data_IF_616628754132
#
_entry.id   IF_616628754132
#
_cell.length_a   1.000
_cell.length_b   1.000
_cell.length_c   1.000
_cell.angle_alpha   90.00
_cell.angle_beta   90.00
_cell.angle_gamma   90.00
#
_symmetry.space_group_name_H-M   'P 1'
#
loop_
_entity.id
_entity.type
_entity.pdbx_description
1 polymer ?
#
# COMPACT_ATOMS: atom_id res chain seq x y z
N UNK A 1 -19.31 24.23 8.06
CA UNK A 1 -17.90 23.81 7.85
C UNK A 1 -17.73 23.23 6.45
N UNK A 2 -17.89 23.47 5.46
CA UNK A 2 -17.81 22.95 3.99
C UNK A 2 -16.19 21.64 4.28
N UNK A 3 -16.91 20.26 3.81
CA UNK A 3 -16.18 19.42 3.95
C UNK A 3 -15.07 19.34 2.79
N UNK A 4 -13.82 19.74 2.91
CA UNK A 4 -12.14 19.63 2.47
C UNK A 4 -12.44 17.96 1.34
N UNK A 5 -12.70 19.13 0.40
CA UNK A 5 -13.04 17.57 -1.00
C UNK A 5 -11.76 16.83 -0.97
N UNK A 6 -10.97 16.31 -0.35
CA UNK A 6 -9.69 15.66 -0.38
C UNK A 6 -9.24 15.24 -1.68
N UNK A 7 -9.15 14.39 -2.60
CA UNK A 7 -9.02 13.47 -3.96
C UNK A 7 -8.48 12.40 -3.15
N UNK A 8 -8.94 11.09 -3.58
CA UNK A 8 -8.70 9.87 -3.31
C UNK A 8 -7.69 9.10 -4.15
N UNK A 9 -6.31 8.91 -4.16
CA UNK A 9 -5.14 8.48 -4.99
C UNK A 9 -5.10 7.15 -5.10
N UNK A 10 -6.17 6.39 -3.96
CA UNK A 10 -6.35 4.95 -4.36
C UNK A 10 -6.07 4.14 -3.24
N UNK A 11 -6.19 3.18 -2.88
CA UNK A 11 -6.26 2.16 -1.85
C UNK A 11 -5.10 1.16 -1.71
N UNK A 12 -4.72 0.85 -0.42
CA UNK A 12 -3.52 0.33 -0.08
C UNK A 12 -4.29 -0.90 0.87
N UNK A 13 -3.71 -2.33 0.46
CA UNK A 13 -4.19 -3.19 1.27
C UNK A 13 -2.97 -3.37 2.36
N UNK A 14 -3.44 -3.02 3.76
CA UNK A 14 -2.71 -3.70 4.99
C UNK A 14 -2.95 -5.19 5.51
N UNK A 15 -1.74 -5.28 5.59
CA UNK A 15 -1.60 -6.99 6.44
C UNK A 15 -2.07 -7.85 5.32
N UNK A 16 -2.05 -7.77 4.14
CA UNK A 16 -2.87 -8.61 3.43
C UNK A 16 -2.77 -10.03 3.04
N UNK A 17 -1.23 -10.60 3.60
CA UNK A 17 -0.67 -11.68 3.65
C UNK A 17 0.43 -11.90 3.96
N UNK A 18 0.86 -13.12 4.74
CA UNK A 18 2.25 -13.77 5.40
C UNK A 18 2.54 -14.85 4.43
N UNK A 19 3.80 -14.55 4.18
CA UNK A 19 4.75 -15.46 3.92
C UNK A 19 5.86 -16.12 4.52
N UNK A 20 6.32 -17.64 4.83
CA UNK A 20 7.28 -17.76 5.47
C UNK A 20 8.44 -17.91 4.77
N UNK A 21 9.84 -17.23 5.43
CA UNK A 21 11.06 -17.30 4.49
C UNK A 21 11.73 -18.30 4.01
N UNK A 22 11.20 -19.35 4.52
CA UNK A 22 11.17 -21.24 3.86
C UNK A 22 10.31 -21.54 2.35
N UNK A 23 9.16 -20.09 2.58
CA UNK A 23 8.15 -20.35 1.63
C UNK A 23 7.86 -19.18 1.12
N UNK A 24 9.10 -18.70 0.21
CA UNK A 24 8.77 -17.46 -0.19
C UNK A 24 7.69 -17.30 -1.33
N UNK A 25 7.53 -18.40 -2.05
CA UNK A 25 6.37 -18.07 -3.38
C UNK A 25 4.97 -18.41 -2.64
N UNK A 26 4.53 -18.78 -1.26
CA UNK A 26 3.55 -18.82 -0.49
C UNK A 26 2.84 -18.19 0.31
N UNK A 27 1.64 -17.32 -0.26
CA UNK A 27 0.98 -16.53 0.61
C UNK A 27 -0.28 -16.69 1.01
N UNK A 28 0.28 -16.76 2.66
CA UNK A 28 -1.30 -16.81 3.53
C UNK A 28 -1.89 -15.62 4.18
N UNK A 29 -3.73 -15.98 3.10
CA UNK A 29 -4.11 -14.41 3.64
C UNK A 29 -4.94 -15.13 4.82
N UNK A 30 -4.63 -14.17 5.97
CA UNK A 30 -4.63 -14.74 7.71
C UNK A 30 -6.27 -14.10 7.75
N UNK A 31 -6.51 -12.70 6.44
CA UNK A 31 -7.63 -11.94 7.35
C UNK A 31 -8.76 -11.89 6.12
N UNK A 32 -8.39 -12.93 5.26
CA UNK A 32 -8.67 -12.87 4.26
C UNK A 32 -8.21 -12.14 2.72
N UNK A 33 -8.61 -12.63 1.32
CA UNK A 33 -7.96 -12.14 0.16
C UNK A 33 -8.86 -10.50 -0.72
N UNK A 34 -8.17 -9.83 -1.01
CA UNK A 34 -8.72 -8.88 -2.20
C UNK A 34 -9.91 -8.14 -2.01
N UNK A 35 -9.68 -8.37 -0.36
CA UNK A 35 -11.26 -7.25 0.26
C UNK A 35 -10.98 -5.68 0.17
N UNK A 36 -9.70 -5.10 -0.31
CA UNK A 36 -9.45 -3.62 -0.35
C UNK A 36 -9.24 -3.61 -1.78
N UNK A 37 -8.77 -4.81 -2.73
CA UNK A 37 -9.15 -4.70 -4.00
C UNK A 37 -10.24 -4.88 -4.80
N UNK A 38 -11.53 -5.39 -3.76
CA UNK A 38 -12.68 -5.32 -4.58
C UNK A 38 -13.42 -3.97 -3.87
N UNK A 39 -13.16 -3.62 -2.81
CA UNK A 39 -13.66 -1.95 -2.86
C UNK A 39 -13.30 -1.18 -3.37
N UNK A 40 -11.74 -1.06 -3.82
CA UNK A 40 -11.01 -0.31 -4.80
C UNK A 40 -12.24 -0.43 -6.07
N UNK A 41 -12.56 -1.10 -6.82
CA UNK A 41 -13.73 -1.64 -7.85
C UNK A 41 -14.37 -0.81 -7.92
N UNK A 42 -15.43 -1.40 -6.56
CA UNK A 42 -16.51 -0.85 -6.66
C UNK A 42 -16.73 0.25 -6.55
N UNK A 43 -15.50 1.41 -5.96
CA UNK A 43 -15.67 2.40 -6.08
C UNK A 43 -15.23 3.46 -6.88
N UNK A 44 -14.61 2.92 -7.98
CA UNK A 44 -13.71 3.08 -8.95
C UNK A 44 -12.53 4.04 -8.71
N UNK A 45 -11.63 3.41 -7.60
CA UNK A 45 -10.39 4.14 -7.44
C UNK A 45 -9.66 3.12 -7.48
N UNK A 46 -8.23 3.47 -8.01
CA UNK A 46 -6.79 2.81 -8.49
C UNK A 46 -6.33 2.01 -6.70
N UNK A 47 -6.54 0.94 -7.36
CA UNK A 47 -5.97 0.06 -5.86
C UNK A 47 -4.32 0.14 -6.09
N UNK A 48 -3.44 0.59 -5.24
CA UNK A 48 -1.70 1.31 -5.18
C UNK A 48 -1.06 0.00 -4.82
N UNK A 49 -1.55 -1.37 -3.71
CA UNK A 49 -0.76 -2.57 -3.54
C UNK A 49 -1.41 -3.44 -2.12
N UNK A 50 -0.76 -4.23 -2.03
CA UNK A 50 -0.80 -4.99 -0.82
C UNK A 50 0.19 -5.30 0.05
N UNK A 51 0.62 -5.04 1.18
CA UNK A 51 1.41 -4.67 2.38
C UNK A 51 1.54 -6.06 2.95
N UNK A 52 2.16 -6.53 3.39
CA UNK A 52 2.48 -8.08 3.84
C UNK A 52 2.83 -7.77 5.41
N UNK A 53 2.52 -8.96 6.28
CA UNK A 53 2.24 -9.45 7.53
C UNK A 53 4.05 -9.60 7.16
N UNK A 54 5.00 -8.65 8.07
CA UNK A 54 6.23 -9.38 8.50
C UNK A 54 6.43 -8.46 9.52
N UNK A 55 7.32 -9.24 10.38
CA UNK A 55 7.50 -9.03 12.04
C UNK A 55 8.54 -8.11 11.90
N UNK A 56 9.78 -8.28 10.88
CA UNK A 56 10.54 -6.99 10.94
C UNK A 56 10.35 -5.42 10.68
N UNK A 57 8.52 -5.57 10.11
CA UNK A 57 8.10 -4.23 10.04
C UNK A 57 7.90 -3.69 11.70
N UNK A 58 7.34 -4.37 12.35
CA UNK A 58 6.77 -4.67 13.36
C UNK A 58 7.71 -3.71 14.18
N UNK A 59 8.91 -4.83 14.33
CA UNK A 59 10.30 -4.15 15.11
C UNK A 59 11.17 -3.28 14.65
N UNK A 60 10.95 -2.90 13.37
CA UNK A 60 11.17 -1.81 12.99
C UNK A 60 10.79 -0.59 13.03
N UNK A 61 9.38 -0.79 13.65
CA UNK A 61 8.76 1.13 13.53
C UNK A 61 8.95 1.07 15.19
N UNK A 62 8.84 0.26 16.01
CA UNK A 62 9.53 0.44 17.25
C UNK A 62 11.04 1.07 17.19
N UNK A 63 11.53 0.80 16.59
CA UNK A 63 13.10 0.85 16.67
C UNK A 63 13.30 2.04 16.08
N UNK A 64 12.33 3.05 15.17
CA UNK A 64 12.27 3.91 14.60
C UNK A 64 13.48 3.76 13.31
N UNK A 65 13.34 2.39 12.56
CA UNK A 65 14.28 2.36 11.35
C UNK A 65 13.58 1.33 10.53
N UNK A 66 12.94 1.92 9.38
CA UNK A 66 12.25 1.18 8.54
C UNK A 66 12.65 -0.39 7.86
N UNK A 67 11.47 -1.25 8.24
CA UNK A 67 11.88 -2.51 7.60
C UNK A 67 12.41 -2.37 5.84
N UNK A 68 11.81 -1.33 5.52
CA UNK A 68 11.86 -1.01 3.95
C UNK A 68 13.54 -1.04 3.89
N UNK A 69 14.13 -0.24 4.87
CA UNK A 69 15.55 0.18 4.65
C UNK A 69 16.68 -1.16 4.31
N UNK A 70 15.96 -2.04 4.72
CA UNK A 70 16.84 -3.66 4.21
C UNK A 70 16.51 -3.92 2.12
N UNK A 71 17.56 -3.54 2.00
CA UNK A 71 16.80 -4.58 0.35
C UNK A 71 16.77 -5.62 -0.10
N UNK A 72 16.12 -5.69 -1.13
CA UNK A 72 15.56 -7.40 -1.49
C UNK A 72 14.79 -8.21 -0.78
N UNK A 73 13.96 -7.47 0.21
CA UNK A 73 12.91 -7.70 1.16
C UNK A 73 11.54 -8.19 0.51
N UNK A 74 10.89 -9.06 1.21
CA UNK A 74 9.23 -9.05 0.66
C UNK A 74 8.71 -7.43 0.89
N UNK A 75 8.69 -7.24 2.31
CA UNK A 75 8.56 -5.58 2.35
C UNK A 75 8.86 -4.70 1.49
N UNK A 76 10.29 -4.63 0.87
CA UNK A 76 11.05 -3.74 0.52
C UNK A 76 10.58 -3.52 -0.86
N UNK A 77 10.33 -4.75 -1.70
CA UNK A 77 9.63 -5.14 -2.83
C UNK A 77 7.75 -4.20 -2.66
N UNK A 78 7.37 -4.90 -1.93
CA UNK A 78 5.70 -3.98 -1.94
C UNK A 78 6.05 -2.84 -1.83
N UNK A 79 6.44 -2.20 -1.08
CA UNK A 79 6.66 -0.88 -0.92
C UNK A 79 6.75 -0.13 -1.95
N UNK A 80 8.50 -0.60 -2.47
CA UNK A 80 8.80 0.10 -3.74
C UNK A 80 7.49 0.19 -4.89
N UNK A 81 7.14 -0.65 -4.61
CA UNK A 81 5.75 -1.12 -5.61
C UNK A 81 4.43 0.02 -5.53
N UNK A 82 4.19 -0.43 -4.06
CA UNK A 82 3.17 0.64 -3.69
C UNK A 82 3.70 2.06 -3.82
N UNK A 83 4.96 2.40 -3.81
CA UNK A 83 5.40 4.20 -3.93
C UNK A 83 5.91 4.39 -5.30
N UNK A 84 5.28 3.56 -6.53
CA UNK A 84 5.72 3.72 -7.76
C UNK A 84 4.26 4.13 -8.16
N UNK A 85 3.37 3.21 -7.40
CA UNK A 85 1.43 3.59 -8.08
C UNK A 85 1.10 4.46 -7.69
N UNK A 86 1.92 4.89 -6.16
CA UNK A 86 1.23 6.30 -5.68
C UNK A 86 1.96 7.57 -6.43
N UNK A 87 2.81 7.58 -6.98
CA UNK A 87 3.62 8.34 -7.86
C UNK A 87 2.67 8.74 -9.40
N UNK A 88 2.41 7.55 -9.74
CA UNK A 88 1.57 7.33 -10.86
C UNK A 88 0.39 8.03 -10.92
N UNK A 89 -0.39 8.00 -9.67
CA UNK A 89 -1.73 8.30 -9.30
C UNK A 89 -1.44 9.99 -9.11
N UNK A 90 -0.13 10.44 -8.25
CA UNK A 90 -0.39 11.89 -8.71
C UNK A 90 -0.19 13.15 -9.45
N UNK A 91 0.68 12.01 -10.35
CA UNK A 91 0.84 12.54 -11.63
C UNK A 91 -0.23 12.64 -12.47
N UNK A 92 -1.11 11.64 -12.56
CA UNK A 92 -2.93 11.90 -13.01
C UNK A 92 -3.41 12.75 -12.60
N UNK A 93 -3.58 12.45 -11.45
CA UNK A 93 -4.18 13.95 -10.36
C UNK A 93 -4.09 15.24 -10.84
N UNK A 94 -2.63 15.24 -10.50
CA UNK A 94 -2.12 16.70 -10.83
C UNK A 94 -2.16 17.45 -12.26
N UNK A 95 -2.20 16.39 -13.53
CA UNK A 95 -2.73 16.17 -14.73
C UNK A 95 -4.06 16.85 -15.05
N UNK A 96 -5.03 16.13 -14.35
CA UNK A 96 -6.43 16.30 -14.47
C UNK A 96 -7.24 17.17 -13.47
N UNK A 97 -6.75 17.23 -12.02
CA UNK A 97 -7.51 18.30 -11.27
C UNK A 97 -6.37 19.49 -10.93
N UNK A 98 -7.15 20.65 -10.67
CA UNK A 98 -6.43 21.63 -9.68
C UNK A 98 -6.16 21.12 -8.98
N UNK A 99 -4.99 22.31 -8.27
CA UNK A 99 -4.53 22.15 -6.87
C UNK A 99 -5.45 22.00 -5.83
N UNK A 100 -5.35 21.50 -4.45
CA UNK A 100 -6.28 21.08 -3.68
C UNK A 100 -6.24 22.45 -2.58
N UNK A 101 -7.25 22.92 -2.87
CA UNK A 101 -7.54 24.56 -2.18
C UNK A 101 -7.90 23.74 -0.39
N UNK A 102 -6.82 24.87 0.73
CA UNK A 102 -7.12 24.18 1.89
C UNK A 102 -7.03 25.15 2.32
#
# INVERSE_FOLDING_TARGET
MEAINVPVLGIVENMAFFTPEELPDNKYYIFGKEGARDLATEIDVPFLGEIPIVQSIRESGDVGRPAILQEDTVASRAFLEMAKNVVAEVVVRNTDLPPTEV
#
